data_IF_192915213191
#
_entry.id   IF_192915213191
#
_cell.length_a   1.000
_cell.length_b   1.000
_cell.length_c   1.000
_cell.angle_alpha   90.00
_cell.angle_beta   90.00
_cell.angle_gamma   90.00
#
_symmetry.space_group_name_H-M   'P 1'
#
loop_
_entity.id
_entity.type
_entity.pdbx_description
1 polymer ?
#
# COMPACT_ATOMS: atom_id res chain seq x y z
N UNK A 1 26.58 -1.64 -3.68
CA UNK A 1 26.62 -2.94 -3.45
C UNK A 1 24.61 -3.71 -2.89
N UNK A 2 24.07 -3.07 -2.10
CA UNK A 2 22.32 -3.52 -2.63
C UNK A 2 21.68 -3.10 -3.85
N UNK A 3 22.13 -2.28 -4.08
CA UNK A 3 21.43 -1.78 -6.41
C UNK A 3 21.70 -3.00 -7.29
N UNK A 4 23.18 -3.78 -6.81
CA UNK A 4 23.72 -4.72 -7.51
C UNK A 4 22.81 -6.07 -7.31
N UNK A 5 22.69 -6.07 -5.98
CA UNK A 5 21.86 -7.39 -5.29
C UNK A 5 20.48 -6.83 -5.49
N UNK A 6 19.67 -6.01 -6.02
CA UNK A 6 18.59 -5.57 -6.38
C UNK A 6 18.59 -6.20 -7.66
N UNK A 7 19.35 -6.30 -8.63
CA UNK A 7 19.19 -6.78 -10.20
C UNK A 7 18.42 -8.01 -9.99
N UNK A 8 19.65 -9.34 -8.72
CA UNK A 8 19.49 -10.53 -9.07
C UNK A 8 17.48 -10.67 -8.32
N UNK A 9 17.07 -10.05 -7.63
CA UNK A 9 15.87 -10.52 -7.43
C UNK A 9 14.71 -9.18 -7.84
N UNK A 10 15.08 -8.59 -8.83
CA UNK A 10 13.82 -7.28 -9.64
C UNK A 10 12.93 -8.11 -10.63
N UNK A 11 13.14 -9.13 -11.10
CA UNK A 11 12.38 -10.11 -11.51
C UNK A 11 11.35 -10.50 -10.78
N UNK A 12 11.63 -10.70 -9.63
CA UNK A 12 10.32 -11.42 -8.48
C UNK A 12 9.60 -10.01 -8.34
N UNK A 13 10.14 -8.57 -8.39
CA UNK A 13 9.05 -7.53 -8.06
C UNK A 13 8.33 -7.77 -9.31
N UNK A 14 8.62 -7.78 -10.73
CA UNK A 14 8.08 -7.00 -11.72
C UNK A 14 6.90 -8.37 -12.08
N UNK A 15 7.97 -9.36 -11.58
CA UNK A 15 6.69 -10.67 -11.67
C UNK A 15 5.34 -10.38 -11.05
N UNK A 16 5.54 -9.51 -9.35
CA UNK A 16 4.54 -9.60 -8.52
C UNK A 16 3.59 -8.63 -8.94
N UNK A 17 4.64 -7.29 -9.28
CA UNK A 17 3.95 -6.28 -10.28
C UNK A 17 2.44 -6.15 -11.04
N UNK A 18 3.11 -7.81 -12.49
CA UNK A 18 2.10 -7.81 -12.93
C UNK A 18 0.70 -9.08 -12.76
N UNK A 19 0.81 -9.83 -11.50
CA UNK A 19 0.28 -10.73 -10.85
C UNK A 19 -0.92 -9.79 -9.53
N UNK A 20 -0.34 -8.44 -9.18
CA UNK A 20 -1.17 -7.97 -8.33
C UNK A 20 -1.50 -6.49 -8.82
N UNK A 21 -2.71 -5.48 -8.64
CA UNK A 21 -2.96 -4.74 -8.44
C UNK A 21 -2.84 -3.56 -7.62
N UNK A 22 -2.15 -3.22 -7.05
CA UNK A 22 -1.60 -2.15 -5.89
C UNK A 22 -2.31 -0.72 -6.46
N UNK A 23 -3.36 -0.16 -6.17
CA UNK A 23 -3.84 1.19 -6.59
C UNK A 23 -3.23 2.30 -6.19
N UNK A 24 -2.79 3.22 -6.90
CA UNK A 24 -1.62 4.52 -7.05
C UNK A 24 0.01 3.63 -7.19
N UNK A 25 0.04 2.75 -7.11
CA UNK A 25 1.23 1.89 -7.21
C UNK A 25 1.92 2.11 -8.67
N UNK A 26 3.18 2.94 -9.10
CA UNK A 26 4.05 3.46 -9.70
C UNK A 26 5.29 2.41 -9.82
N UNK A 27 5.29 2.16 -11.05
CA UNK A 27 6.96 1.37 -10.88
C UNK A 27 7.88 1.26 -10.05
N UNK A 28 7.68 2.83 -9.55
CA UNK A 28 8.75 2.93 -8.78
C UNK A 28 8.38 3.03 -7.20
N UNK A 29 7.28 3.22 -7.03
CA UNK A 29 6.73 2.12 -6.13
C UNK A 29 7.13 0.82 -5.61
N UNK A 30 6.66 0.02 -6.56
CA UNK A 30 6.90 -1.30 -6.87
C UNK A 30 8.88 -1.18 -6.42
N UNK A 31 9.56 -0.78 -7.29
CA UNK A 31 11.21 -1.22 -7.00
C UNK A 31 11.40 -0.76 -5.32
N UNK A 32 10.81 0.37 -5.07
CA UNK A 32 11.15 1.14 -3.54
C UNK A 32 11.01 0.12 -3.00
N UNK A 33 9.77 -0.54 -2.61
CA UNK A 33 9.31 -1.46 -1.45
C UNK A 33 10.31 -2.99 -2.15
N UNK A 34 10.35 -3.13 -3.14
CA UNK A 34 11.55 -4.06 -3.71
C UNK A 34 12.97 -3.86 -3.05
N UNK A 35 13.39 -2.79 -2.75
CA UNK A 35 14.61 -2.21 -2.18
C UNK A 35 15.00 -2.10 -1.07
N UNK A 36 13.36 -2.01 -0.01
CA UNK A 36 13.03 -2.15 1.48
C UNK A 36 13.06 -3.63 1.85
N UNK A 37 11.91 -4.22 1.23
CA UNK A 37 12.41 -5.78 1.44
C UNK A 37 13.58 -6.21 1.44
N UNK A 38 14.32 -6.05 0.35
CA UNK A 38 15.86 -6.95 0.03
C UNK A 38 16.37 -6.18 1.27
N UNK A 39 16.93 -5.05 1.72
CA UNK A 39 17.26 -4.45 2.58
C UNK A 39 16.94 -4.86 3.79
N UNK A 40 15.85 -4.96 4.60
CA UNK A 40 15.31 -5.33 6.05
C UNK A 40 15.74 -7.38 6.12
N UNK A 41 15.83 -8.12 5.05
CA UNK A 41 15.62 -9.43 4.69
C UNK A 41 17.27 -9.63 4.96
N UNK A 42 18.35 -8.64 4.47
CA UNK A 42 19.91 -9.01 4.47
C UNK A 42 20.33 -8.48 5.88
N UNK A 43 19.44 -7.84 6.42
CA UNK A 43 19.98 -6.77 7.73
C UNK A 43 19.58 -8.17 8.79
N UNK A 44 18.46 -8.69 8.42
CA UNK A 44 17.98 -10.09 9.83
C UNK A 44 18.36 -11.62 9.26
N UNK A 45 19.15 -12.08 8.49
CA UNK A 45 19.82 -13.01 8.06
C UNK A 45 21.96 -12.93 7.21
N UNK A 46 22.52 -13.02 7.93
CA UNK A 46 24.12 -12.73 7.74
C UNK A 46 24.10 -13.88 6.69
N UNK A 47 24.97 -13.75 5.90
CA UNK A 47 25.28 -14.39 5.51
C UNK A 47 24.57 -14.80 3.88
N UNK A 48 23.01 -14.48 4.36
CA UNK A 48 22.27 -14.51 2.64
C UNK A 48 22.73 -14.10 1.64
N UNK A 49 23.51 -12.97 1.86
CA UNK A 49 23.83 -12.25 0.23
C UNK A 49 24.95 -13.44 -0.51
N UNK A 50 25.68 -14.02 0.69
CA UNK A 50 26.62 -15.50 -0.15
C UNK A 50 25.74 -16.39 -1.25
N UNK A 51 24.51 -16.34 -0.47
CA UNK A 51 23.87 -17.79 -1.23
C UNK A 51 22.72 -17.12 -2.31
N UNK A 52 23.14 -17.05 -3.28
CA UNK A 52 21.97 -15.86 -4.56
C UNK A 52 20.59 -16.71 -4.76
N UNK A 53 20.58 -18.32 -5.03
CA UNK A 53 19.70 -19.26 -4.90
C UNK A 53 18.56 -18.67 -3.79
N UNK A 54 19.32 -19.32 -2.29
CA UNK A 54 18.84 -19.01 -1.31
C UNK A 54 17.53 -17.89 -1.09
N UNK A 55 18.37 -16.51 -1.41
CA UNK A 55 18.48 -14.93 -1.35
C UNK A 55 17.05 -15.38 -2.22
N UNK A 56 17.02 -15.78 -3.57
CA UNK A 56 15.63 -15.56 -4.17
C UNK A 56 14.65 -16.07 -3.37
N UNK A 57 14.69 -17.72 -3.14
CA UNK A 57 13.69 -17.76 -2.62
C UNK A 57 13.03 -17.35 -1.28
N UNK A 58 14.39 -16.50 -0.47
CA UNK A 58 13.60 -16.09 0.88
C UNK A 58 12.97 -14.48 0.34
N UNK A 59 13.30 -13.78 -0.26
CA UNK A 59 13.08 -12.55 -1.05
C UNK A 59 11.59 -13.08 -1.19
N UNK A 60 11.48 -13.77 -2.58
CA UNK A 60 9.85 -14.50 -3.00
C UNK A 60 9.00 -14.13 -2.32
N UNK A 61 9.56 -15.07 -1.01
CA UNK A 61 8.13 -15.46 -0.24
C UNK A 61 7.91 -13.84 0.67
N UNK A 62 9.08 -13.43 1.15
CA UNK A 62 9.01 -11.82 1.66
C UNK A 62 7.86 -11.30 1.28
N UNK A 63 8.29 -10.77 -0.18
CA UNK A 63 7.96 -9.84 -0.75
C UNK A 63 6.58 -10.17 -1.32
N UNK A 64 5.86 -11.54 -1.55
CA UNK A 64 4.89 -11.95 -2.02
C UNK A 64 3.67 -11.66 -0.56
N UNK A 65 4.07 -12.11 0.49
CA UNK A 65 3.61 -11.50 2.08
C UNK A 65 3.55 -9.99 1.98
N UNK A 66 4.74 -9.94 1.70
CA UNK A 66 4.23 -8.10 1.83
C UNK A 66 3.25 -7.38 0.97
N UNK A 67 3.26 -7.73 -0.07
CA UNK A 67 2.26 -7.43 -1.67
C UNK A 67 0.84 -7.28 -0.83
N UNK A 68 0.71 -8.90 -0.18
CA UNK A 68 -0.44 -9.49 0.05
C UNK A 68 -0.98 -8.70 1.19
N UNK A 69 -0.31 -7.93 2.35
CA UNK A 69 -0.66 -7.11 3.45
C UNK A 69 -0.96 -5.95 3.14
N UNK A 70 -0.31 -5.18 1.91
CA UNK A 70 -0.94 -4.27 1.42
C UNK A 70 -2.18 -4.51 0.70
N UNK A 71 -2.24 -5.48 0.02
CA UNK A 71 -3.87 -5.82 -0.80
C UNK A 71 -5.02 -5.67 0.31
N UNK A 72 -4.51 -6.77 1.46
CA UNK A 72 -5.40 -6.64 2.36
C UNK A 72 -6.13 -5.10 2.65
N UNK A 73 -4.91 -4.65 3.17
CA UNK A 73 -5.27 -3.03 3.94
C UNK A 73 -5.84 -2.49 2.57
N UNK A 74 -6.06 -2.31 1.90
CA UNK A 74 -6.54 -1.62 0.39
C UNK A 74 -7.94 -2.22 0.82
N UNK A 75 -8.26 -3.44 0.92
CA UNK A 75 -9.53 -4.08 0.90
C UNK A 75 -10.25 -3.66 1.90
N UNK A 76 -9.50 -3.46 3.48
CA UNK A 76 -10.23 -3.67 4.40
C UNK A 76 -10.64 -1.76 4.32
N UNK A 77 -9.78 -0.85 3.64
CA UNK A 77 -10.42 0.55 3.79
C UNK A 77 -11.36 0.07 2.73
N UNK A 78 -11.56 -0.66 1.80
CA UNK A 78 -12.92 -0.39 0.87
C UNK A 78 -13.90 -0.83 1.58
N UNK A 79 -13.65 -1.46 2.55
CA UNK A 79 -14.87 -2.16 3.27
C UNK A 79 -15.46 -1.17 4.26
N UNK A 80 -14.28 0.06 4.61
CA UNK A 80 -14.77 1.00 5.45
C UNK A 80 -15.54 2.23 4.79
N UNK A 81 -15.05 2.16 3.62
CA UNK A 81 -16.10 2.98 2.36
C UNK A 81 -17.54 2.71 2.05
N UNK A 82 -17.55 1.21 2.22
CA UNK A 82 -18.61 0.08 1.66
C UNK A 82 -19.78 -0.19 2.61
N UNK A 83 -19.27 0.48 3.59
CA UNK A 83 -20.35 0.65 4.91
C UNK A 83 -20.33 1.92 4.65
N UNK A 84 -22.16 2.17 4.53
CA UNK A 84 -22.81 3.33 4.24
C UNK A 84 -22.47 4.39 5.29
N UNK A 85 -21.83 5.33 5.48
CA UNK A 85 -22.25 6.59 6.47
C UNK A 85 -23.33 6.78 5.85
N UNK A 86 -24.35 6.51 6.97
CA UNK A 86 -26.09 7.02 7.35
C UNK A 86 -25.18 7.95 8.31
N UNK A 87 -24.83 9.26 7.77
CA UNK A 87 -25.37 10.26 7.88
C UNK A 87 -26.11 10.69 8.19
N UNK A 88 -27.30 10.39 9.42
CA UNK A 88 -28.64 10.77 9.61
C UNK A 88 -28.77 12.55 9.23
N UNK A 89 -29.02 12.79 7.66
CA UNK A 89 -29.03 14.10 7.74
C UNK A 89 -30.52 14.66 8.36
N UNK A 90 -30.26 15.13 9.89
CA UNK A 90 -30.81 15.16 10.94
C UNK A 90 -31.25 16.42 11.62
N UNK A 91 -29.71 17.25 11.66
CA UNK A 91 -29.40 17.66 12.63
C UNK A 91 -28.49 18.81 12.15
N UNK A 92 -28.96 19.66 10.75
CA UNK A 92 -28.62 20.93 10.93
C UNK A 92 -30.24 21.42 10.14
N UNK A 93 -31.62 21.46 10.94
CA UNK A 93 -33.00 22.41 11.23
C UNK A 93 -32.75 23.29 12.34
N UNK A 94 -31.82 23.53 13.52
CA UNK A 94 -32.22 24.09 14.63
C UNK A 94 -30.63 25.54 14.17
N UNK A 95 -30.74 25.70 13.81
CA UNK A 95 -30.00 27.00 13.82
C UNK A 95 -30.18 28.12 12.44
N UNK A 96 -31.07 28.14 12.03
CA UNK A 96 -31.60 29.30 11.24
C UNK A 96 -32.21 30.70 12.03
N UNK A 97 -31.23 31.31 12.94
CA UNK A 97 -32.01 32.02 13.57
C UNK A 97 -32.98 33.27 12.77
N UNK A 98 -34.28 33.24 13.41
CA UNK A 98 -35.50 33.99 12.59
C UNK A 98 -34.69 35.58 12.85
N UNK A 99 -33.66 35.78 11.77
CA UNK A 99 -33.33 37.06 11.53
C UNK A 99 -34.18 37.80 9.79
N UNK A 100 -35.19 38.85 9.89
CA UNK A 100 -35.72 38.37 8.67
C UNK A 100 -34.95 39.22 7.54
N UNK A 101 -35.39 38.81 6.16
CA UNK A 101 -35.27 39.23 4.93
C UNK A 101 -35.71 40.62 5.00
N UNK A 102 -34.84 42.42 5.57
CA UNK A 102 -35.37 43.08 4.96
C UNK A 102 -35.12 44.09 3.59
N UNK A 103 -36.18 43.39 2.97
CA UNK A 103 -36.10 43.85 1.47
C UNK A 103 -36.93 45.61 1.50
N UNK A 104 -35.94 46.20 1.33
CA UNK A 104 -36.05 47.85 0.76
C UNK A 104 -36.86 47.81 0.01
N UNK A 105 -38.25 49.13 -0.11
CA UNK A 105 -38.77 49.62 -0.64
C UNK A 105 -38.89 51.16 -0.34
#
# INVERSE_FOLDING_TARGET
MLKELYKEVQGIVYKSRNEYYLHLWELSDWDQEGMICLHELISKEEGLVEDIPRLRKYFKTKFRNRILDYLRKQESQKRRYDKELYEEVGEISHCISEGGLWLGQ
#
